data_IF_836199902952
#
_entry.id   IF_836199902952
#
_cell.length_a   1.000
_cell.length_b   1.000
_cell.length_c   1.000
_cell.angle_alpha   90.00
_cell.angle_beta   90.00
_cell.angle_gamma   90.00
#
_symmetry.space_group_name_H-M   'P 1'
#
loop_
_entity.id
_entity.type
_entity.pdbx_description
1 polymer ?
#
# COMPACT_ATOMS: atom_id res chain seq x y z
N UNK A 1 7.23 30.55 8.45
CA UNK A 1 6.45 29.99 7.90
C UNK A 1 6.15 29.84 6.54
N UNK A 2 6.57 29.15 5.51
CA UNK A 2 6.10 28.39 3.89
C UNK A 2 4.68 28.47 4.39
N UNK A 3 3.76 28.95 3.69
CA UNK A 3 2.33 28.62 3.57
C UNK A 3 2.05 27.31 3.03
N UNK A 4 1.37 26.81 3.64
CA UNK A 4 0.62 25.17 3.92
C UNK A 4 -0.08 25.33 2.30
N UNK A 5 0.48 24.36 1.36
CA UNK A 5 -0.14 23.88 0.06
C UNK A 5 -1.51 23.30 0.76
N UNK A 6 -2.79 24.05 0.17
CA UNK A 6 -4.14 23.60 0.04
C UNK A 6 -4.62 22.42 -0.82
N UNK A 7 -5.24 21.32 -0.53
CA UNK A 7 -5.59 21.00 -1.37
C UNK A 7 -7.19 21.63 -2.02
N UNK A 8 -7.40 21.17 -3.54
CA UNK A 8 -8.55 22.02 -4.00
C UNK A 8 -9.16 20.77 -4.57
N UNK A 9 -9.39 19.39 -3.98
CA UNK A 9 -10.30 18.19 -4.66
C UNK A 9 -10.33 17.51 -2.98
N UNK A 10 -11.40 16.69 -3.04
CA UNK A 10 -12.20 15.71 -1.58
C UNK A 10 -11.16 14.78 -1.54
N UNK A 11 -10.24 14.48 -2.81
CA UNK A 11 -8.62 12.97 -2.83
C UNK A 11 -8.23 13.22 -1.26
N UNK A 12 -8.70 11.85 -0.95
CA UNK A 12 -7.73 12.13 0.27
C UNK A 12 -6.18 11.98 0.18
N UNK A 13 -5.58 12.54 1.13
CA UNK A 13 -3.82 12.47 0.87
C UNK A 13 -3.45 11.71 2.14
N UNK A 14 -2.56 10.63 1.90
CA UNK A 14 -1.94 10.14 3.28
C UNK A 14 -0.94 9.63 3.06
N UNK A 15 0.41 9.03 3.48
CA UNK A 15 1.76 8.53 3.16
C UNK A 15 1.84 6.68 3.39
N UNK A 16 2.35 6.23 3.36
CA UNK A 16 2.42 5.10 3.30
C UNK A 16 4.19 5.00 4.29
N UNK A 17 3.91 5.30 5.51
CA UNK A 17 5.35 5.27 6.32
C UNK A 17 5.92 3.26 6.03
N UNK A 18 6.61 3.48 5.30
CA UNK A 18 7.14 1.79 5.01
C UNK A 18 7.83 1.17 5.90
N UNK A 19 9.09 0.51 6.19
CA UNK A 19 9.41 -0.40 7.50
C UNK A 19 11.21 0.50 7.65
N UNK A 20 10.97 1.76 7.36
CA UNK A 20 12.46 1.93 6.99
C UNK A 20 12.85 2.79 8.52
N UNK A 21 13.59 3.44 8.42
CA UNK A 21 14.17 4.60 9.76
C UNK A 21 13.34 5.46 10.07
N UNK A 22 12.15 5.76 9.60
CA UNK A 22 10.83 6.45 10.11
C UNK A 22 9.75 4.98 10.01
N UNK A 23 10.49 3.81 9.50
CA UNK A 23 9.76 2.43 9.56
C UNK A 23 10.45 1.58 9.48
N UNK A 24 12.03 1.21 10.22
CA UNK A 24 12.93 0.12 10.11
C UNK A 24 11.92 -0.49 11.35
N UNK A 25 11.51 0.16 12.10
CA UNK A 25 10.54 0.21 13.05
C UNK A 25 9.08 -0.08 13.14
N UNK A 26 8.73 -1.01 12.00
CA UNK A 26 7.50 -1.91 11.81
C UNK A 26 7.93 -3.44 12.02
N UNK A 27 9.07 -3.74 11.82
CA UNK A 27 9.53 -5.16 11.92
C UNK A 27 9.29 -5.41 13.43
N UNK A 28 8.44 -6.13 14.58
CA UNK A 28 8.43 -6.53 15.42
C UNK A 28 9.89 -7.15 16.13
N UNK A 29 10.06 -7.04 17.44
CA UNK A 29 11.44 -8.03 17.69
C UNK A 29 10.52 -9.29 18.26
N UNK A 30 11.38 -10.05 18.80
CA UNK A 30 11.29 -11.52 19.21
C UNK A 30 10.01 -11.40 20.00
N UNK A 31 9.25 -10.23 20.74
CA UNK A 31 8.72 -10.40 21.83
C UNK A 31 7.33 -9.44 21.21
N UNK A 32 7.27 -9.12 19.78
CA UNK A 32 6.06 -8.90 19.28
C UNK A 32 6.37 -7.14 19.33
N UNK A 33 7.71 -6.51 19.53
CA UNK A 33 7.10 -4.97 20.33
C UNK A 33 8.19 -4.23 18.91
N UNK A 34 7.67 -3.47 18.80
CA UNK A 34 7.98 -1.93 17.97
C UNK A 34 9.27 -1.28 18.72
N UNK A 35 10.67 -1.01 17.54
CA UNK A 35 11.63 -0.25 18.12
C UNK A 35 11.10 1.03 18.36
N UNK A 36 11.67 1.42 20.03
CA UNK A 36 11.92 3.03 20.42
C UNK A 36 12.96 4.00 20.03
N UNK A 37 12.27 5.13 20.31
CA UNK A 37 13.71 6.10 20.16
C UNK A 37 14.17 6.04 21.75
N UNK A 38 15.40 7.00 21.98
CA UNK A 38 15.80 7.49 23.19
C UNK A 38 14.90 7.74 23.99
N UNK A 39 13.69 8.42 23.99
CA UNK A 39 12.53 8.75 25.04
C UNK A 39 11.54 8.00 25.12
N UNK A 40 11.32 6.58 24.69
CA UNK A 40 10.66 5.33 24.54
C UNK A 40 9.67 5.47 23.94
N UNK A 41 9.24 6.80 22.89
CA UNK A 41 8.54 6.59 21.87
C UNK A 41 8.27 5.73 20.60
N UNK A 42 7.57 4.93 20.28
CA UNK A 42 6.99 4.08 18.92
C UNK A 42 8.10 5.31 18.12
N UNK A 43 9.35 4.27 17.07
CA UNK A 43 9.75 5.25 16.33
C UNK A 43 8.79 5.51 15.07
N UNK A 44 7.79 4.79 14.59
CA UNK A 44 7.07 5.27 13.92
C UNK A 44 6.20 6.25 13.51
N UNK A 45 5.20 6.39 15.41
CA UNK A 45 4.57 7.28 15.82
C UNK A 45 5.26 8.77 15.99
N UNK A 46 6.90 8.58 16.38
CA UNK A 46 7.54 9.68 16.49
C UNK A 46 7.59 10.36 15.12
N UNK A 47 8.39 9.40 14.34
CA UNK A 47 8.27 9.82 12.54
C UNK A 47 7.11 10.65 12.29
N UNK A 48 6.11 9.76 11.83
CA UNK A 48 4.86 10.70 11.58
C UNK A 48 4.47 11.93 12.15
N UNK A 49 4.33 12.00 13.54
CA UNK A 49 4.77 13.11 14.08
C UNK A 49 5.67 14.37 13.76
N UNK A 50 6.59 14.04 13.13
CA UNK A 50 7.94 15.09 13.18
C UNK A 50 7.02 15.25 11.31
N UNK A 51 6.78 14.26 10.86
CA UNK A 51 6.43 14.67 9.48
C UNK A 51 5.43 15.86 9.34
N UNK A 52 4.16 15.84 10.72
CA UNK A 52 3.59 16.54 10.88
C UNK A 52 3.48 17.80 10.91
N UNK A 53 4.81 18.15 11.79
CA UNK A 53 5.22 19.21 11.83
C UNK A 53 6.26 20.08 10.90
N UNK A 54 6.68 19.44 10.18
CA UNK A 54 7.41 19.81 8.65
C UNK A 54 6.63 19.97 7.52
N UNK A 55 5.66 18.92 7.28
CA UNK A 55 4.70 19.05 6.24
C UNK A 55 4.21 19.65 5.33
N UNK A 56 4.50 20.84 4.38
CA UNK A 56 4.36 21.81 3.58
C UNK A 56 2.57 21.50 3.33
N UNK A 57 1.94 20.06 3.09
CA UNK A 57 0.46 20.28 2.92
C UNK A 57 0.05 19.27 4.16
N UNK A 58 -1.38 19.28 4.60
CA UNK A 58 -1.98 18.28 5.43
C UNK A 58 -2.57 17.19 4.87
N UNK A 59 -1.87 15.84 5.26
CA UNK A 59 -2.41 14.72 5.01
C UNK A 59 -3.18 14.44 6.22
N UNK A 60 -3.90 13.45 6.03
CA UNK A 60 -5.08 13.42 6.47
C UNK A 60 -5.20 11.17 7.28
N UNK A 61 -4.29 10.60 6.39
CA UNK A 61 -4.13 9.05 6.61
C UNK A 61 -2.96 8.54 6.18
N UNK A 62 -2.51 7.81 7.25
CA UNK A 62 -1.38 6.90 7.23
C UNK A 62 -2.09 5.28 6.83
N UNK A 63 -1.25 4.81 6.65
CA UNK A 63 -1.03 3.37 5.78
C UNK A 63 -0.22 2.58 6.33
N UNK A 64 -0.65 1.89 7.53
CA UNK A 64 0.35 0.78 8.29
C UNK A 64 0.61 -0.41 8.04
N UNK A 65 1.71 -0.89 7.50
CA UNK A 65 1.85 -2.56 7.83
C UNK A 65 2.29 -3.03 8.72
N UNK A 66 1.51 -4.39 9.23
CA UNK A 66 1.43 -4.85 10.45
C UNK A 66 1.45 -6.58 10.14
N UNK A 67 2.90 -6.89 10.71
CA UNK A 67 3.91 -7.75 10.20
C UNK A 67 2.91 -8.88 11.33
N UNK A 68 3.21 -10.37 10.93
CA UNK A 68 2.90 -11.36 11.88
C UNK A 68 3.80 -11.52 12.95
N UNK A 69 2.86 -12.06 14.11
CA UNK A 69 3.39 -11.95 15.60
C UNK A 69 4.14 -10.55 15.93
N UNK A 70 3.38 -9.42 15.51
CA UNK A 70 3.14 -8.08 16.35
C UNK A 70 2.13 -8.41 17.47
N UNK A 71 2.71 -7.94 19.04
CA UNK A 71 1.76 -8.22 19.86
C UNK A 71 0.64 -6.99 19.74
N UNK A 72 -0.58 -7.79 19.86
CA UNK A 72 -1.72 -6.77 20.07
C UNK A 72 -1.61 -5.48 20.80
N UNK A 73 -0.69 -5.34 21.39
CA UNK A 73 -0.78 -4.07 23.09
C UNK A 73 -0.43 -3.17 21.55
N UNK A 74 1.00 -3.54 20.81
CA UNK A 74 1.60 -2.55 19.80
C UNK A 74 0.83 -2.11 18.90
N UNK A 75 0.02 -3.24 18.68
CA UNK A 75 -0.62 -2.60 16.73
C UNK A 75 -1.47 -1.43 17.78
N UNK A 76 -2.06 -1.61 19.00
CA UNK A 76 -2.87 -0.86 19.52
C UNK A 76 -2.37 0.82 20.22
N UNK A 77 -1.44 0.27 20.25
CA UNK A 77 -0.22 1.36 20.73
C UNK A 77 0.22 2.56 19.82
N UNK A 78 0.66 2.45 18.38
CA UNK A 78 0.79 2.35 17.16
C UNK A 78 -0.27 3.35 16.53
N UNK A 79 -1.78 2.46 16.87
CA UNK A 79 -2.53 2.85 16.17
C UNK A 79 -3.22 4.74 16.81
N UNK A 80 -3.45 3.97 18.45
CA UNK A 80 -3.34 5.29 19.41
C UNK A 80 -2.55 6.58 19.15
N UNK A 81 -1.02 6.21 19.21
CA UNK A 81 -0.29 7.43 18.54
C UNK A 81 -0.72 7.83 17.75
N UNK A 82 -1.01 7.23 16.48
CA UNK A 82 -1.06 8.45 14.87
C UNK A 82 -2.77 9.12 14.99
N UNK A 83 -3.99 8.39 15.73
CA UNK A 83 -5.04 8.91 15.83
C UNK A 83 -5.15 10.28 16.62
N UNK A 84 -3.87 10.03 17.87
CA UNK A 84 -3.43 11.41 18.41
C UNK A 84 -3.18 12.65 17.66
N UNK A 85 -2.56 12.15 16.64
CA UNK A 85 -2.04 13.46 15.80
C UNK A 85 -3.27 13.64 14.27
N UNK A 86 -4.75 13.38 14.69
CA UNK A 86 -5.04 13.35 13.68
C UNK A 86 -5.56 12.66 12.49
N UNK A 87 -4.80 11.31 12.42
CA UNK A 87 -4.45 10.73 11.07
C UNK A 87 -5.83 9.16 11.51
N UNK A 88 -6.09 9.04 10.30
CA UNK A 88 -6.96 7.92 9.91
C UNK A 88 -5.90 7.14 9.62
N UNK A 89 -5.79 5.67 10.50
CA UNK A 89 -5.03 4.91 10.48
C UNK A 89 -5.58 3.41 9.30
N UNK A 90 -5.00 3.30 8.09
CA UNK A 90 -5.33 2.50 7.12
C UNK A 90 -4.64 1.23 7.60
N UNK A 91 -4.82 -0.14 7.17
CA UNK A 91 -3.82 -1.47 7.82
C UNK A 91 -3.66 -2.16 6.31
N UNK A 92 -2.20 -2.32 6.27
CA UNK A 92 -1.86 -3.29 5.47
C UNK A 92 -1.79 -4.88 6.42
N UNK A 93 -2.20 -5.94 5.63
CA UNK A 93 -1.60 -6.99 6.12
C UNK A 93 -1.19 -7.95 5.67
N UNK A 94 0.17 -7.82 6.42
CA UNK A 94 1.04 -8.53 5.67
C UNK A 94 1.07 -9.95 5.78
N UNK A 95 1.71 -11.10 5.38
CA UNK A 95 1.90 -12.25 5.17
C UNK A 95 3.40 -12.75 4.79
N UNK A 96 4.27 -13.46 5.44
CA UNK A 96 5.39 -13.90 5.46
C UNK A 96 5.52 -14.97 5.37
N UNK A 97 6.64 -16.02 4.78
CA UNK A 97 7.21 -16.95 4.85
C UNK A 97 5.93 -18.49 4.56
N UNK A 98 5.25 -17.89 3.87
CA UNK A 98 4.12 -18.65 3.74
C UNK A 98 3.34 -18.46 2.22
N UNK A 99 2.87 -19.69 1.03
CA UNK A 99 2.66 -19.11 -0.26
C UNK A 99 0.87 -18.85 -0.35
N UNK A 100 0.35 -18.07 -0.83
CA UNK A 100 -0.94 -17.89 -0.72
C UNK A 100 -1.73 -18.56 -1.93
N UNK A 101 -1.01 -18.96 -2.61
CA UNK A 101 -1.17 -19.79 -4.11
C UNK A 101 -0.61 -21.12 -3.79
N UNK A 102 -0.86 -22.10 -2.92
CA UNK A 102 -0.45 -23.02 -2.66
C UNK A 102 -1.07 -23.56 -1.66
N UNK A 103 -1.98 -24.56 -1.60
CA UNK A 103 -3.43 -24.54 -0.64
C UNK A 103 -2.69 -25.23 0.60
N UNK A 104 -1.68 -26.08 0.17
CA UNK A 104 -1.05 -26.43 2.22
C UNK A 104 -0.57 -25.29 3.12
N UNK A 105 -0.47 -24.28 2.60
CA UNK A 105 -0.33 -23.03 3.21
C UNK A 105 -1.46 -22.44 3.85
N UNK A 106 -2.70 -22.60 3.49
CA UNK A 106 -4.05 -21.70 3.64
C UNK A 106 -4.35 -21.26 4.90
N UNK A 107 -4.21 -22.41 5.69
CA UNK A 107 -3.83 -22.44 7.30
C UNK A 107 -3.44 -21.51 7.84
N UNK A 108 -2.23 -21.14 7.69
CA UNK A 108 -0.60 -20.67 7.59
C UNK A 108 -0.87 -19.43 7.62
N UNK A 109 -1.65 -19.04 6.25
CA UNK A 109 -1.95 -17.59 5.70
C UNK A 109 -3.34 -16.77 6.12
N UNK A 110 -3.94 -17.49 6.62
CA UNK A 110 -5.33 -16.97 7.21
C UNK A 110 -5.09 -16.83 8.88
N UNK A 111 -4.13 -17.93 9.57
CA UNK A 111 -3.38 -17.48 10.81
C UNK A 111 -2.82 -16.26 10.75
N UNK A 112 -2.38 -15.68 9.74
CA UNK A 112 -1.42 -14.27 9.64
C UNK A 112 -2.31 -13.29 9.23
N UNK A 113 -3.36 -13.44 8.56
CA UNK A 113 -4.67 -12.56 8.37
C UNK A 113 -5.14 -11.97 9.58
N UNK A 114 -5.75 -13.21 10.36
CA UNK A 114 -6.72 -12.90 11.43
C UNK A 114 -6.60 -11.98 12.10
N UNK A 115 -5.16 -11.92 13.07
CA UNK A 115 -5.15 -10.60 14.16
C UNK A 115 -4.66 -9.56 13.66
N UNK A 116 -4.43 -9.25 12.64
CA UNK A 116 -4.51 -7.61 11.82
C UNK A 116 -5.60 -7.01 11.56
N UNK A 117 -7.19 -8.38 11.05
CA UNK A 117 -8.18 -7.66 10.93
C UNK A 117 -9.30 -8.01 11.87
N UNK A 118 -8.93 -8.26 13.02
CA UNK A 118 -9.35 -8.11 14.27
C UNK A 118 -9.21 -6.82 14.95
N UNK A 119 -7.69 -6.48 14.84
CA UNK A 119 -7.29 -5.51 14.72
C UNK A 119 -7.66 -4.23 14.35
N UNK A 120 -8.32 -4.42 12.94
CA UNK A 120 -8.76 -3.34 12.04
C UNK A 120 -10.04 -3.14 12.40
N UNK A 121 -10.91 -4.03 12.14
CA UNK A 121 -12.36 -4.00 13.40
C UNK A 121 -12.10 -3.40 14.29
N UNK A 122 -11.69 -3.74 15.43
CA UNK A 122 -11.43 -2.56 16.58
C UNK A 122 -11.00 -1.47 16.83
N UNK A 123 -10.28 -1.13 15.83
CA UNK A 123 -9.96 -0.27 15.70
C UNK A 123 -10.68 1.29 14.71
N UNK A 124 -11.69 0.35 14.01
CA UNK A 124 -13.29 1.10 13.09
C UNK A 124 -12.29 1.54 11.85
N UNK A 125 -11.23 1.04 11.50
CA UNK A 125 -10.72 0.89 9.82
C UNK A 125 -11.71 0.66 8.89
N UNK A 126 -12.01 1.24 8.24
CA UNK A 126 -13.14 1.46 6.92
C UNK A 126 -12.50 0.28 6.21
N UNK A 127 -11.30 0.70 6.11
CA UNK A 127 -10.61 0.01 4.55
C UNK A 127 -9.26 -0.90 5.17
N UNK A 128 -9.13 -2.15 4.53
CA UNK A 128 -7.79 -2.96 4.70
C UNK A 128 -7.11 -3.05 3.44
N UNK A 129 -5.66 -3.13 3.48
CA UNK A 129 -4.62 -3.53 2.20
C UNK A 129 -3.93 -4.73 2.82
N UNK A 130 -3.42 -5.28 1.23
CA UNK A 130 -2.69 -6.60 1.35
C UNK A 130 -1.80 -6.62 0.06
N UNK A 131 -0.73 -7.46 0.32
CA UNK A 131 0.07 -7.76 -1.07
C UNK A 131 -0.10 -9.74 -0.51
N UNK A 132 -1.03 -10.07 -0.18
CA UNK A 132 -0.84 -11.12 -0.14
C UNK A 132 -1.97 -12.50 -0.51
N UNK A 133 -1.28 -11.96 -1.92
CA UNK A 133 -2.18 -12.95 -2.99
C UNK A 133 -0.98 -14.30 -3.93
N UNK A 134 0.32 -13.41 -3.40
CA UNK A 134 1.66 -14.43 -3.56
C UNK A 134 2.66 -14.35 -2.07
N UNK A 135 3.80 -15.09 -2.12
CA UNK A 135 4.68 -15.16 -1.41
C UNK A 135 6.10 -13.83 -2.43
N UNK A 136 6.53 -13.14 -1.17
CA UNK A 136 7.46 -12.15 -1.48
C UNK A 136 8.59 -12.56 -1.48
N UNK A 137 9.01 -12.20 -2.63
CA UNK A 137 10.14 -12.72 -2.69
C UNK A 137 11.06 -14.02 -3.12
N UNK A 138 9.46 -14.68 -3.36
CA UNK A 138 10.56 -16.31 -3.47
C UNK A 138 11.10 -16.46 -4.17
N UNK A 139 11.84 -17.74 -4.28
CA UNK A 139 13.08 -17.85 -5.20
C UNK A 139 12.68 -19.35 -5.64
N UNK A 140 11.60 -20.28 -5.01
CA UNK A 140 11.38 -21.10 -5.35
C UNK A 140 10.43 -21.30 -6.44
N UNK A 141 9.49 -20.07 -6.13
CA UNK A 141 8.06 -19.68 -7.88
C UNK A 141 8.84 -19.64 -8.74
N UNK A 142 7.54 -19.96 -9.74
CA UNK A 142 7.89 -19.79 -10.76
C UNK A 142 6.25 -18.86 -11.43
N UNK A 143 6.39 -18.17 -12.32
CA UNK A 143 5.54 -17.39 -13.14
C UNK A 143 3.76 -18.63 -13.44
N UNK A 144 3.27 -18.47 -12.60
CA UNK A 144 2.35 -19.43 -13.24
C UNK A 144 1.29 -18.75 -14.32
N UNK A 145 0.54 -19.71 -15.53
CA UNK A 145 0.25 -19.43 -16.59
C UNK A 145 -1.11 -20.15 -16.71
N UNK A 146 -1.92 -20.14 -17.70
CA UNK A 146 -3.06 -21.12 -18.04
C UNK A 146 -3.42 -21.55 -16.88
N UNK A 147 -3.89 -22.77 -16.60
CA UNK A 147 -4.81 -23.46 -15.48
C UNK A 147 -3.86 -23.40 -14.21
N UNK A 148 -2.36 -23.36 -14.47
CA UNK A 148 -2.04 -23.04 -13.30
C UNK A 148 -2.22 -21.63 -12.36
N UNK A 149 -2.27 -20.35 -12.82
CA UNK A 149 -3.13 -19.35 -12.80
C UNK A 149 -4.27 -19.24 -12.50
N UNK A 150 -5.70 -19.82 -13.08
CA UNK A 150 -6.80 -19.98 -12.73
C UNK A 150 -6.76 -20.65 -11.65
N UNK A 151 -5.68 -21.79 -11.32
CA UNK A 151 -5.71 -22.82 -9.73
C UNK A 151 -5.05 -21.77 -8.59
N UNK A 152 -4.14 -20.93 -9.17
CA UNK A 152 -3.77 -19.66 -8.20
C UNK A 152 -4.87 -18.68 -7.58
N UNK A 153 -6.00 -18.33 -8.88
CA UNK A 153 -7.06 -17.42 -8.17
C UNK A 153 -7.72 -17.90 -7.94
N UNK A 154 -8.34 -18.98 -7.59
CA UNK A 154 -9.01 -19.95 -6.85
C UNK A 154 -8.66 -20.17 -5.63
N UNK A 155 -7.59 -20.14 -5.63
CA UNK A 155 -7.16 -20.77 -4.31
C UNK A 155 -6.81 -18.83 -3.16
N UNK A 156 -6.74 -18.23 -4.00
CA UNK A 156 -6.59 -16.56 -3.03
C UNK A 156 -8.01 -16.98 -2.97
N UNK A 157 -8.78 -16.65 -3.62
CA UNK A 157 -10.71 -16.10 -3.40
C UNK A 157 -10.84 -17.17 -2.40
N UNK A 158 -10.37 -18.50 -2.26
CA UNK A 158 -10.84 -19.58 -1.09
C UNK A 158 -10.55 -18.77 0.28
N UNK A 159 -8.70 -18.88 0.12
CA UNK A 159 -8.46 -18.29 1.23
C UNK A 159 -8.99 -16.70 2.04
N UNK A 160 -9.24 -15.98 1.04
CA UNK A 160 -9.15 -14.13 1.09
C UNK A 160 -11.04 -14.57 2.00
N UNK A 161 -12.04 -15.36 1.33
CA UNK A 161 -13.09 -15.28 1.72
C UNK A 161 -12.93 -16.22 2.75
N UNK A 162 -12.51 -17.01 3.37
CA UNK A 162 -12.16 -17.63 4.19
C UNK A 162 -11.73 -16.71 5.50
N UNK A 163 -10.81 -16.25 5.28
CA UNK A 163 -10.23 -14.65 6.18
C UNK A 163 -11.78 -14.07 6.60
N UNK A 164 -11.87 -12.97 5.86
CA UNK A 164 -13.25 -12.47 5.72
C UNK A 164 -14.30 -13.08 6.92
N UNK A 165 -14.91 -14.51 6.98
CA UNK A 165 -15.36 -15.11 7.50
C UNK A 165 -15.31 -15.30 8.62
N UNK A 166 -13.72 -15.91 8.95
CA UNK A 166 -13.34 -16.15 10.24
C UNK A 166 -12.73 -14.88 10.75
N UNK A 167 -12.38 -13.85 10.32
CA UNK A 167 -12.30 -12.60 11.43
C UNK A 167 -13.35 -11.22 10.80
N UNK A 168 -14.84 -12.19 11.13
CA UNK A 168 -15.98 -10.98 11.21
C UNK A 168 -16.60 -10.08 10.32
N UNK A 169 -15.55 -9.45 9.15
CA UNK A 169 -15.68 -8.77 8.47
C UNK A 169 -17.03 -8.24 8.21
N UNK A 170 -18.28 -9.07 7.87
CA UNK A 170 -19.47 -9.28 7.69
C UNK A 170 -20.07 -8.55 8.44
N UNK A 171 -20.54 -7.43 8.46
CA UNK A 171 -21.80 -6.44 9.52
C UNK A 171 -20.38 -5.82 10.65
N UNK A 172 -19.18 -5.66 10.27
CA UNK A 172 -17.87 -5.18 10.57
C UNK A 172 -17.78 -3.53 10.09
N UNK A 173 -17.05 -2.65 10.35
CA UNK A 173 -16.89 -1.07 9.78
C UNK A 173 -15.83 -1.44 8.67
N UNK A 174 -15.68 -2.54 8.58
CA UNK A 174 -14.65 -2.55 7.45
C UNK A 174 -15.39 -2.39 5.68
N UNK A 175 -15.15 -1.60 5.29
CA UNK A 175 -16.29 -1.87 3.96
C UNK A 175 -15.51 -2.25 2.60
N UNK A 176 -13.57 -2.22 2.53
CA UNK A 176 -13.14 -2.71 1.45
C UNK A 176 -11.91 -3.67 1.85
N UNK A 177 -11.52 -4.25 1.10
CA UNK A 177 -10.03 -5.23 0.67
C UNK A 177 -9.50 -4.90 -0.34
N UNK A 178 -8.45 -3.55 -0.20
CA UNK A 178 -7.48 -3.26 -1.18
C UNK A 178 -6.36 -4.11 -1.81
N UNK A 179 -6.22 -4.67 -2.71
CA UNK A 179 -5.17 -5.60 -3.43
C UNK A 179 -4.07 -5.18 -3.87
N UNK A 180 -3.19 -5.29 -3.76
CA UNK A 180 -1.85 -4.66 -4.12
C UNK A 180 -1.18 -6.04 -4.98
N UNK A 181 -0.95 -5.60 -6.18
CA UNK A 181 -0.03 -6.56 -7.29
C UNK A 181 1.19 -6.12 -7.02
N UNK A 182 2.71 -6.68 -6.74
CA UNK A 182 3.87 -6.45 -7.03
C UNK A 182 4.43 -6.30 -8.67
N UNK A 183 6.02 -5.64 -8.52
CA UNK A 183 6.65 -6.01 -9.85
C UNK A 183 7.58 -7.24 -10.43
N UNK A 184 7.96 -7.55 -11.23
CA UNK A 184 8.71 -8.50 -11.34
C UNK A 184 9.55 -8.64 -10.37
N UNK A 185 10.17 -9.79 -10.25
CA UNK A 185 11.03 -9.64 -9.17
C UNK A 185 10.61 -10.19 -7.65
N UNK A 186 9.92 -9.20 -7.10
CA UNK A 186 8.92 -9.14 -5.78
C UNK A 186 7.59 -10.16 -6.12
N UNK A 187 6.96 -10.32 -7.10
CA UNK A 187 6.30 -11.34 -7.41
C UNK A 187 6.67 -12.32 -8.59
N UNK A 188 6.15 -13.44 -8.93
CA UNK A 188 6.37 -13.95 -10.10
C UNK A 188 4.84 -14.08 -11.10
N UNK A 189 3.82 -13.91 -10.23
CA UNK A 189 2.64 -14.62 -10.74
C UNK A 189 1.72 -12.78 -10.92
N UNK A 190 1.76 -12.74 -9.72
CA UNK A 190 0.52 -11.31 -9.88
C UNK A 190 1.56 -9.92 -10.05
N UNK A 191 1.87 -9.60 -11.08
CA UNK A 191 2.88 -8.56 -11.96
C UNK A 191 2.10 -7.55 -12.33
N UNK A 192 0.97 -7.64 -12.46
CA UNK A 192 0.42 -6.93 -13.40
C UNK A 192 -1.33 -6.40 -12.64
N UNK A 193 -1.53 -5.23 -13.25
CA UNK A 193 -2.66 -4.77 -12.84
C UNK A 193 -3.85 -6.27 -13.06
N UNK A 194 -3.60 -6.27 -14.94
CA UNK A 194 -4.62 -7.29 -14.90
C UNK A 194 -4.87 -8.82 -14.73
N UNK A 195 -3.51 -9.25 -13.90
CA UNK A 195 -3.08 -9.89 -13.31
C UNK A 195 -4.30 -10.71 -12.04
N UNK A 196 -3.98 -8.83 -11.28
CA UNK A 196 -4.17 -8.94 -9.99
C UNK A 196 -6.08 -8.52 -9.85
N UNK A 197 -6.41 -7.92 -10.85
CA UNK A 197 -7.45 -7.90 -11.39
C UNK A 197 -8.51 -8.92 -11.36
N UNK A 198 -7.99 -9.71 -12.39
CA UNK A 198 -8.17 -11.11 -12.38
C UNK A 198 -9.08 -12.10 -10.96
N UNK A 199 -7.90 -11.54 -9.74
CA UNK A 199 -8.05 -12.38 -8.79
C UNK A 199 -9.21 -11.01 -8.04
N UNK A 200 -9.10 -10.02 -7.63
CA UNK A 200 -10.23 -9.48 -7.52
C UNK A 200 -11.32 -9.58 -7.40
N UNK A 201 -11.79 -9.75 -9.61
CA UNK A 201 -13.13 -9.63 -9.81
C UNK A 201 -13.52 -11.21 -9.57
N UNK A 202 -12.91 -12.22 -9.71
CA UNK A 202 -13.29 -13.46 -9.25
C UNK A 202 -13.83 -13.46 -7.69
N UNK A 203 -12.81 -13.14 -6.64
CA UNK A 203 -13.52 -12.77 -5.43
C UNK A 203 -14.53 -11.89 -5.64
N UNK A 204 -15.31 -11.10 -5.88
CA UNK A 204 -16.19 -10.26 -5.91
C UNK A 204 -17.43 -11.01 -6.47
N UNK A 205 -17.04 -11.31 -7.48
CA UNK A 205 -18.04 -12.45 -8.28
C UNK A 205 -18.35 -13.67 -7.01
N UNK A 206 -17.45 -14.52 -6.01
CA UNK A 206 -17.87 -15.60 -5.35
C UNK A 206 -18.89 -15.00 -4.12
N UNK A 207 -17.87 -13.44 -4.20
CA UNK A 207 -18.72 -12.87 -2.75
C UNK A 207 -20.13 -12.12 -2.70
N UNK A 208 -20.83 -11.79 -4.27
CA UNK A 208 -21.87 -11.20 -4.77
C UNK A 208 -21.80 -9.99 -4.57
N UNK A 209 -20.62 -9.24 -4.43
CA UNK A 209 -20.59 -7.81 -4.35
C UNK A 209 -19.35 -6.73 -4.33
N UNK A 210 -19.02 -6.01 -4.45
CA UNK A 210 -17.30 -5.47 -4.95
C UNK A 210 -17.03 -5.07 -3.94
N UNK A 211 -16.14 -5.79 -2.63
CA UNK A 211 -15.91 -5.29 -1.84
C UNK A 211 -13.95 -5.53 -2.27
N UNK A 212 -13.73 -6.47 -2.82
CA UNK A 212 -12.24 -6.38 -3.22
C UNK A 212 -11.83 -5.39 -4.58
N UNK A 213 -10.95 -4.75 -3.88
CA UNK A 213 -10.30 -3.43 -5.10
C UNK A 213 -9.24 -3.31 -5.13
N UNK A 214 -9.02 -2.97 -6.48
CA UNK A 214 -7.32 -3.32 -6.53
C UNK A 214 -6.52 -1.81 -6.39
N UNK A 215 -5.79 -2.26 -5.51
CA UNK A 215 -5.25 -0.87 -5.22
C UNK A 215 -3.65 -0.56 -6.29
N UNK A 216 -3.83 0.59 -6.72
CA UNK A 216 -2.80 0.86 -8.04
C UNK A 216 -1.92 1.61 -7.51
N UNK A 217 -0.46 1.15 -7.58
CA UNK A 217 0.95 1.78 -7.09
C UNK A 217 1.36 2.24 -8.80
N UNK A 218 1.94 3.19 -8.96
CA UNK A 218 2.14 3.66 -9.83
C UNK A 218 3.81 3.35 -10.43
N UNK A 219 4.61 2.89 -9.63
CA UNK A 219 6.02 2.00 -9.48
C UNK A 219 5.58 0.50 -10.34
N UNK A 220 4.79 -0.05 -9.58
CA UNK A 220 4.54 -1.63 -10.07
C UNK A 220 4.03 -1.07 -11.67
N UNK A 221 2.82 -0.33 -11.67
CA UNK A 221 2.35 -0.26 -12.88
C UNK A 221 3.52 -0.12 -14.13
N UNK A 222 4.84 1.03 -13.72
CA UNK A 222 5.73 1.37 -14.63
C UNK A 222 6.59 -0.33 -14.64
N UNK A 223 6.82 -0.74 -13.63
CA UNK A 223 7.72 -2.75 -13.92
C UNK A 223 6.84 -3.71 -14.88
N UNK A 224 5.78 -3.41 -14.53
CA UNK A 224 4.76 -4.66 -15.44
C UNK A 224 5.05 -4.92 -16.58
N UNK A 225 5.88 -4.14 -17.33
CA UNK A 225 5.98 -4.67 -18.77
C UNK A 225 4.87 -3.99 -19.46
N UNK A 226 3.74 -3.75 -19.29
CA UNK A 226 2.39 -2.83 -19.65
C UNK A 226 3.13 -1.36 -20.07
N UNK A 227 2.49 -0.92 -21.44
CA UNK A 227 2.59 0.53 -21.45
C UNK A 227 1.31 1.53 -20.42
N UNK A 228 1.50 2.61 -20.83
CA UNK A 228 1.06 3.89 -20.16
C UNK A 228 -0.46 3.30 -20.59
N UNK A 229 -0.70 2.87 -21.96
CA UNK A 229 -1.78 3.34 -22.22
C UNK A 229 -2.66 1.99 -22.33
N UNK A 230 -1.89 1.11 -22.52
CA UNK A 230 -2.55 -0.39 -21.76
C UNK A 230 -2.87 -0.53 -20.22
N UNK A 231 -1.80 0.60 -19.20
CA UNK A 231 -2.37 0.58 -17.74
C UNK A 231 -3.37 1.64 -17.69
N UNK A 232 -3.54 2.46 -18.89
CA UNK A 232 -4.89 3.18 -18.47
C UNK A 232 -5.80 2.81 -19.05
N UNK A 233 -6.02 1.99 -19.93
CA UNK A 233 -7.22 1.36 -20.50
C UNK A 233 -7.50 0.70 -19.29
N UNK A 234 -6.81 -0.12 -18.29
CA UNK A 234 -7.18 -0.85 -17.68
C UNK A 234 -8.11 -0.57 -16.21
N UNK A 235 -7.20 0.50 -15.92
CA UNK A 235 -7.66 1.40 -14.80
C UNK A 235 -8.99 1.79 -14.91
N UNK A 236 -9.47 2.22 -16.22
CA UNK A 236 -10.96 2.68 -16.41
C UNK A 236 -11.76 1.88 -16.48
N UNK A 237 -11.34 0.24 -16.85
CA UNK A 237 -12.43 -0.72 -17.23
C UNK A 237 -12.45 -1.37 -15.68
N UNK A 238 -11.17 -1.68 -14.83
CA UNK A 238 -11.20 -1.71 -13.69
C UNK A 238 -12.49 -0.69 -12.06
N UNK A 239 -12.65 0.51 -13.06
CA UNK A 239 -13.02 1.69 -12.60
C UNK A 239 -14.63 1.37 -12.55
N UNK A 240 -15.09 1.07 -13.83
CA UNK A 240 -16.05 0.82 -14.57
C UNK A 240 -16.69 -0.44 -13.55
N UNK A 241 -16.12 -1.61 -13.63
CA UNK A 241 -16.67 -2.46 -12.54
C UNK A 241 -16.75 -2.20 -10.91
N UNK A 242 -16.57 -1.00 -11.13
CA UNK A 242 -16.67 -0.60 -9.29
C UNK A 242 -15.23 -0.93 -8.54
N UNK A 243 -14.08 -1.85 -9.40
CA UNK A 243 -13.09 -2.59 -8.40
C UNK A 243 -11.73 -2.01 -7.96
N UNK A 244 -11.92 0.03 -8.74
CA UNK A 244 -10.81 0.69 -8.97
C UNK A 244 -10.52 1.12 -6.91
N UNK A 245 -9.51 0.89 -6.29
CA UNK A 245 -9.21 1.40 -4.89
C UNK A 245 -8.43 2.81 -4.81
N UNK A 246 -7.44 2.10 -3.99
CA UNK A 246 -6.48 3.33 -3.28
C UNK A 246 -5.32 3.44 -4.52
N UNK A 247 -4.77 4.59 -4.39
CA UNK A 247 -3.74 4.67 -5.51
C UNK A 247 -2.20 5.26 -4.53
N UNK A 248 -1.01 4.33 -4.85
CA UNK A 248 -0.02 4.57 -4.39
C UNK A 248 0.92 5.37 -5.31
N UNK A 249 1.12 6.85 -4.66
CA UNK A 249 2.13 7.32 -5.67
C UNK A 249 3.65 7.20 -5.13
N UNK A 250 4.21 6.41 -5.92
CA UNK A 250 5.48 6.03 -5.69
C UNK A 250 6.20 5.73 -7.16
N UNK A 251 7.84 5.98 -7.26
CA UNK A 251 8.55 6.52 -8.41
C UNK A 251 9.13 5.13 -9.03
N UNK A 252 8.73 4.84 -9.93
CA UNK A 252 9.59 3.59 -10.80
C UNK A 252 11.05 3.78 -10.91
N UNK A 253 11.63 4.46 -10.99
CA UNK A 253 12.90 4.57 -11.25
C UNK A 253 13.88 4.75 -10.01
N UNK A 254 13.24 5.38 -8.73
CA UNK A 254 13.92 5.33 -7.11
C UNK A 254 13.04 5.43 -6.24
N UNK A 255 12.10 4.88 -6.49
CA UNK A 255 11.05 4.58 -5.74
C UNK A 255 10.70 5.40 -4.54
N UNK A 256 11.30 6.67 -4.57
CA UNK A 256 10.81 7.39 -3.80
C UNK A 256 11.63 8.98 -4.16
N UNK A 257 12.10 9.54 -4.80
CA UNK A 257 12.26 10.58 -5.66
C UNK A 257 11.23 11.45 -6.20
N UNK A 258 10.05 11.65 -5.93
CA UNK A 258 9.07 11.89 -7.25
C UNK A 258 9.01 12.94 -7.88
N UNK A 259 10.16 13.60 -7.85
CA UNK A 259 10.60 14.93 -8.64
C UNK A 259 11.44 13.68 -9.73
N UNK A 260 12.11 13.15 -10.02
CA UNK A 260 12.83 12.16 -10.32
C UNK A 260 12.06 11.28 -11.36
N UNK A 261 10.75 11.09 -11.37
CA UNK A 261 9.26 10.05 -11.87
C UNK A 261 9.62 10.46 -13.44
N UNK A 262 9.43 9.83 -14.21
CA UNK A 262 9.62 9.48 -15.06
C UNK A 262 8.49 9.66 -16.40
N UNK A 263 7.81 9.99 -15.51
CA UNK A 263 5.95 10.65 -15.58
C UNK A 263 5.19 9.58 -15.46
N UNK A 264 5.54 8.92 -14.76
CA UNK A 264 4.29 7.25 -14.18
C UNK A 264 3.51 8.04 -13.49
N UNK A 265 3.57 8.27 -12.78
CA UNK A 265 2.96 8.60 -11.67
C UNK A 265 2.19 9.82 -12.38
N UNK A 266 2.34 10.66 -12.87
CA UNK A 266 1.39 11.64 -13.76
C UNK A 266 0.35 11.29 -14.47
N UNK A 267 0.68 10.06 -14.77
CA UNK A 267 0.02 9.27 -16.63
C UNK A 267 -0.93 8.80 -15.57
N UNK A 268 -0.64 7.88 -14.66
CA UNK A 268 -1.20 6.78 -14.07
C UNK A 268 -2.22 7.38 -12.76
N UNK A 269 -2.13 8.46 -12.29
CA UNK A 269 -2.92 8.78 -11.22
C UNK A 269 -4.09 9.95 -12.12
N UNK A 270 -3.21 10.69 -13.25
CA UNK A 270 -4.21 11.12 -14.38
C UNK A 270 -5.08 9.90 -14.87
N UNK A 271 -4.70 8.71 -15.28
CA UNK A 271 -5.91 7.73 -15.60
C UNK A 271 -6.80 7.34 -14.17
N UNK A 272 -6.68 6.97 -13.04
CA UNK A 272 -7.24 7.06 -12.26
C UNK A 272 -8.20 8.07 -11.80
N UNK A 273 -7.63 9.34 -11.70
CA UNK A 273 -8.56 10.89 -11.61
C UNK A 273 -9.54 10.95 -12.56
N UNK A 274 -9.62 10.64 -13.76
CA UNK A 274 -10.43 10.52 -15.00
C UNK A 274 -11.39 9.56 -14.60
N UNK A 275 -11.37 8.74 -13.88
CA UNK A 275 -12.16 7.73 -14.01
C UNK A 275 -13.67 8.20 -12.79
N UNK A 276 -13.23 9.51 -12.05
CA UNK A 276 -14.12 9.48 -10.68
C UNK A 276 -14.48 9.02 -9.40
N UNK A 277 -13.58 7.53 -9.48
CA UNK A 277 -13.05 7.02 -8.19
C UNK A 277 -12.03 7.41 -7.70
N UNK A 278 -11.45 8.11 -7.75
CA UNK A 278 -9.81 8.33 -7.01
C UNK A 278 -10.47 8.85 -5.71
N UNK A 279 -10.51 8.60 -4.64
CA UNK A 279 -10.93 8.86 -3.24
C UNK A 279 -9.31 9.00 -2.51
N UNK A 280 -8.49 8.25 -2.30
CA UNK A 280 -7.31 8.45 -1.77
C UNK A 280 -5.90 8.13 -2.56
N UNK A 281 -5.02 8.73 -2.18
CA UNK A 281 -3.57 8.85 -2.89
C UNK A 281 -2.64 8.77 -1.62
N UNK A 282 -2.10 7.77 -1.34
CA UNK A 282 -0.76 7.77 -0.87
C UNK A 282 0.35 7.83 -1.03
N UNK A 283 1.35 8.40 -0.23
CA UNK A 283 2.88 8.91 -0.70
C UNK A 283 3.46 7.75 -0.42
N UNK A 284 4.54 6.58 -1.03
CA UNK A 284 5.07 5.90 -0.66
C UNK A 284 6.91 6.36 -1.02
N UNK A 285 7.50 6.17 -0.12
CA UNK A 285 8.60 6.43 -0.34
C UNK A 285 9.51 5.26 0.74
N UNK A 286 10.75 4.60 -0.52
CA UNK A 286 11.66 3.70 0.55
C UNK A 286 13.10 4.40 0.68
N UNK A 287 13.55 4.23 1.68
CA UNK A 287 15.18 4.42 2.31
C UNK A 287 15.86 4.12 1.59
N UNK A 288 16.72 4.27 0.73
CA UNK A 288 17.80 3.46 -0.21
C UNK A 288 18.97 2.81 0.92
N UNK A 289 19.09 3.80 2.22
CA UNK A 289 19.95 3.23 3.16
C UNK A 289 19.43 1.80 3.54
N UNK A 290 18.57 1.67 4.02
CA UNK A 290 17.71 0.65 5.05
C UNK A 290 18.31 -0.79 4.39
N UNK A 291 18.93 -0.85 5.45
CA UNK A 291 19.62 -2.92 5.75
C UNK A 291 18.43 -3.62 5.35
N UNK A 292 17.09 -3.25 5.67
CA UNK A 292 16.16 -4.03 5.17
C UNK A 292 15.42 -4.10 3.66
N UNK A 293 15.92 -3.66 3.29
CA UNK A 293 16.27 -3.30 1.33
C UNK A 293 17.20 -3.59 0.88
N UNK A 294 18.28 -4.31 1.38
CA UNK A 294 19.16 -4.64 0.88
C UNK A 294 18.92 -5.92 -0.06
N UNK A 295 18.08 -6.51 0.04
CA UNK A 295 17.69 -7.83 -0.71
C UNK A 295 17.06 -7.13 -1.89
N UNK A 296 16.33 -6.11 -1.95
CA UNK A 296 15.82 -5.61 -3.08
C UNK A 296 16.68 -4.63 -3.99
N UNK A 297 17.54 -3.74 -3.39
CA UNK A 297 19.12 -3.09 -3.79
C UNK A 297 19.77 -4.28 -4.81
N UNK A 298 19.67 -5.70 -4.20
CA UNK A 298 20.65 -6.40 -4.65
C UNK A 298 20.20 -6.50 -6.08
N UNK A 299 18.83 -6.95 -6.51
CA UNK A 299 17.65 -6.99 -7.33
C UNK A 299 17.71 -5.78 -8.61
N UNK A 300 17.53 -4.56 -7.85
CA UNK A 300 17.98 -3.17 -8.39
C UNK A 300 18.02 -2.61 -7.63
N UNK A 301 19.43 -2.14 -7.80
CA UNK A 301 20.63 -1.22 -7.38
C UNK A 301 20.02 0.04 -7.26
N UNK A 302 19.34 1.05 -7.99
CA UNK A 302 17.92 2.25 -7.76
C UNK A 302 17.27 2.26 -7.16
N UNK A 303 17.12 1.02 -6.03
CA UNK A 303 15.81 0.98 -5.34
C UNK A 303 15.94 1.90 -4.25
N UNK A 304 14.23 2.88 -3.88
CA UNK A 304 14.40 3.35 -2.58
C UNK A 304 15.37 4.93 -3.00
N UNK A 305 14.96 6.01 -1.55
CA UNK A 305 15.54 7.56 -2.01
C UNK A 305 17.15 7.69 -1.84
N UNK A 306 17.38 8.15 -2.72
CA UNK A 306 19.19 8.71 -2.37
C UNK A 306 19.07 9.48 -1.33
N UNK A 307 19.39 9.67 -0.18
CA UNK A 307 19.60 10.24 0.74
C UNK A 307 20.90 11.26 1.15
N UNK A 308 22.04 10.62 0.42
CA UNK A 308 23.15 10.95 0.39
C UNK A 308 23.14 12.60 0.16
N UNK A 309 22.31 13.37 -0.19
CA UNK A 309 21.96 14.64 -0.85
C UNK A 309 21.97 15.68 0.69
N UNK A 310 21.94 14.98 2.14
CA UNK A 310 21.96 15.55 3.56
C UNK A 310 20.11 15.85 3.58
N UNK A 311 19.60 15.21 3.18
CA UNK A 311 18.04 15.28 3.60
C UNK A 311 17.43 14.12 4.26
N UNK A 312 17.43 14.38 5.35
CA UNK A 312 16.13 13.23 5.83
C UNK A 312 15.41 12.75 5.72
N UNK A 313 14.97 11.29 5.82
CA UNK A 313 13.80 10.24 5.17
C UNK A 313 12.12 10.83 5.30
N UNK A 314 12.14 12.12 6.21
CA UNK A 314 10.95 13.04 6.82
C UNK A 314 11.10 14.03 6.04
N UNK A 315 12.07 14.51 5.41
CA UNK A 315 11.98 15.80 4.59
C UNK A 315 11.87 15.05 3.01
N UNK A 316 12.10 13.97 2.70
CA UNK A 316 12.26 13.21 1.46
C UNK A 316 10.37 13.54 1.12
N UNK A 317 9.78 12.70 2.53
CA UNK A 317 8.68 12.59 2.38
C UNK A 317 7.45 13.83 2.56
N UNK A 318 8.00 14.97 3.01
CA UNK A 318 7.42 16.17 3.60
C UNK A 318 7.66 16.59 1.36
N UNK A 319 8.40 16.67 0.82
CA UNK A 319 8.91 16.76 -0.65
C UNK A 319 7.58 16.21 -1.37
N UNK A 320 7.75 14.58 -0.94
CA UNK A 320 6.98 13.75 -2.00
C UNK A 320 5.43 14.23 -2.14
N UNK A 321 4.88 14.88 0.06
CA UNK A 321 3.79 14.93 -0.29
C UNK A 321 3.10 16.38 -0.68
N UNK A 322 4.43 16.99 -0.97
CA UNK A 322 4.11 18.51 -1.92
C UNK A 322 4.15 18.71 -3.19
N UNK A 323 5.05 17.61 -3.67
CA UNK A 323 4.84 16.90 -5.19
C UNK A 323 3.28 16.38 -5.92
N UNK A 324 2.63 15.57 -4.76
CA UNK A 324 1.21 15.00 -4.97
C UNK A 324 0.38 15.82 -4.97
N UNK A 325 0.53 16.76 -3.79
CA UNK A 325 -0.63 18.11 -3.53
C UNK A 325 -0.36 18.86 -4.45
N UNK A 326 0.48 19.35 -5.53
CA UNK A 326 0.76 20.04 -6.47
C UNK A 326 -0.05 19.13 -7.71
N UNK A 327 0.12 17.94 -7.85
CA UNK A 327 -0.51 17.07 -9.18
C UNK A 327 -1.88 17.23 -8.78
N UNK A 328 -2.60 16.84 -7.72
CA UNK A 328 -3.72 16.52 -7.24
C UNK A 328 -4.56 17.98 -7.76
N UNK A 329 -3.57 19.18 -6.83
CA UNK A 329 -4.89 20.64 -7.57
C UNK A 329 -4.30 20.92 -8.82
N UNK A 330 -2.62 20.60 -9.96
CA UNK A 330 -3.64 21.02 -11.68
C UNK A 330 -4.34 19.49 -11.68
N UNK A 331 -4.41 18.87 -11.52
CA UNK A 331 -6.17 17.95 -12.23
C UNK A 331 -7.30 18.28 -11.32
N UNK A 332 -7.23 19.12 -10.02
CA UNK A 332 -8.25 19.81 -10.07
C UNK A 332 -8.87 20.96 -10.93
N UNK A 333 -7.17 21.49 -10.83
CA UNK A 333 -7.69 22.92 -11.42
C UNK A 333 -8.56 23.09 -13.29
N UNK A 334 -7.62 21.57 -13.75
CA UNK A 334 -7.94 21.25 -15.50
C UNK A 334 -9.44 20.47 -15.14
N UNK A 335 -10.30 20.53 -14.21
CA UNK A 335 -11.66 19.57 -13.92
C UNK A 335 -11.56 18.13 -14.25
N UNK A 336 -10.61 17.33 -14.14
CA UNK A 336 -10.38 16.32 -14.16
C UNK A 336 -10.61 15.61 -12.57
N UNK A 337 -10.57 16.04 -11.44
CA UNK A 337 -10.53 15.58 -10.31
C UNK A 337 -12.17 16.83 -10.16
N UNK A 338 -12.89 16.33 -10.18
CA UNK A 338 -14.33 17.26 -9.05
C UNK A 338 -15.13 17.15 -8.07
N UNK A 339 -15.27 18.33 -7.61
CA UNK A 339 -14.98 18.46 -6.00
C UNK A 339 -16.56 17.96 -5.26
#
# INVERSE_FOLDING_TARGET
MSAKIALKSKVQLGIVPTHLRFVGCLLPDENGRYPRNDDGDIIVVAGVKELCEISPVKFTHVQVSFFPGTAREEIDAVVHGLKSLQLEVDFVLMVGGVNPMNPADEDAVVAQLLPNIEAAIAHGARSVSSTSIEEWMSTNETRREGADFEAAIAQNVKLHLRAMREAGIEGSCVESWHIEFLRPGEFKTFTSLERAWAFVSAANKALGRSFFKLLVDASHCGDSGLTIAENEALIARIAAAGELGIFHASAKTTRGCLSSDDGWIGAILTAAAKTGELRQVFVEIFDHADPALEALRNVEPGHGVDTRDGRTYTEVMADGLADVAHRLNNLAARGIIKD
#
